data_IF_839453941670
#
_entry.id   IF_839453941670
#
_cell.length_a   1.000
_cell.length_b   1.000
_cell.length_c   1.000
_cell.angle_alpha   90.00
_cell.angle_beta   90.00
_cell.angle_gamma   90.00
#
_symmetry.space_group_name_H-M   'P 1'
#
loop_
_entity.id
_entity.type
_entity.pdbx_description
1 polymer ?
#
# COMPACT_ATOMS: atom_id res chain seq x y z
N UNK A 1 -11.40 -0.02 17.68
CA UNK A 1 -10.74 1.36 18.02
C UNK A 1 -9.34 1.03 17.76
N UNK A 2 -9.04 1.85 16.95
CA UNK A 2 -7.16 1.39 16.90
C UNK A 2 -6.59 2.35 17.88
N UNK A 3 -5.25 2.19 17.97
CA UNK A 3 -4.50 2.50 18.98
C UNK A 3 -4.46 3.87 19.00
N UNK A 4 -4.78 4.92 18.29
CA UNK A 4 -4.67 6.41 17.98
C UNK A 4 -5.76 7.03 18.29
N UNK A 5 -7.12 6.40 18.28
CA UNK A 5 -8.24 6.90 18.74
C UNK A 5 -8.03 6.43 20.23
N UNK A 6 -7.33 5.35 20.40
CA UNK A 6 -7.68 4.70 22.36
C UNK A 6 -6.87 6.01 22.96
N UNK A 7 -5.52 6.25 21.94
CA UNK A 7 -5.11 7.63 22.83
C UNK A 7 -5.02 8.75 23.20
N UNK A 8 -5.90 8.98 21.52
CA UNK A 8 -6.32 10.80 22.12
C UNK A 8 -7.68 10.91 22.82
N UNK A 9 -8.44 9.51 22.83
CA UNK A 9 -9.56 9.87 23.73
C UNK A 9 -9.04 9.63 25.18
N UNK A 10 -7.75 8.30 25.45
CA UNK A 10 -7.34 8.80 26.81
C UNK A 10 -6.73 10.83 27.09
N UNK A 11 -5.95 10.84 25.91
CA UNK A 11 -5.23 12.36 26.62
C UNK A 11 -6.67 13.40 26.48
N UNK A 12 -7.61 13.35 26.31
CA UNK A 12 -8.81 14.38 25.93
C UNK A 12 -9.09 14.25 27.25
N UNK A 13 -9.48 13.04 28.18
CA UNK A 13 -9.76 13.32 29.66
C UNK A 13 -9.01 13.64 30.62
N UNK A 14 -7.66 13.23 29.86
CA UNK A 14 -6.42 14.46 30.92
C UNK A 14 -6.53 15.74 31.51
N UNK A 15 -6.82 16.20 32.44
CA UNK A 15 -6.92 17.31 32.85
C UNK A 15 -5.50 18.37 31.86
N UNK A 16 -6.02 18.92 30.83
CA UNK A 16 -4.89 19.93 30.31
C UNK A 16 -3.59 20.70 30.73
N UNK A 17 -4.03 20.61 32.31
CA UNK A 17 -2.76 21.52 32.51
C UNK A 17 -1.86 20.74 33.10
N UNK A 18 -1.38 19.39 32.93
CA UNK A 18 -0.46 18.48 33.13
C UNK A 18 0.31 17.56 32.04
N UNK A 19 0.88 18.26 31.39
CA UNK A 19 1.74 18.09 30.22
C UNK A 19 3.23 17.03 30.51
N UNK A 20 3.06 16.37 31.77
CA UNK A 20 4.02 15.32 32.57
C UNK A 20 3.37 13.60 31.96
N UNK A 21 2.68 13.59 31.05
CA UNK A 21 2.24 12.19 30.12
C UNK A 21 2.76 12.30 29.02
N UNK A 22 3.95 11.33 29.10
CA UNK A 22 4.29 10.83 27.57
C UNK A 22 3.80 9.81 27.17
N UNK A 23 3.83 9.77 25.90
CA UNK A 23 3.05 9.01 24.71
C UNK A 23 3.28 7.42 25.24
N UNK A 24 4.29 7.28 25.48
CA UNK A 24 4.74 5.59 26.86
C UNK A 24 4.22 5.37 27.98
N UNK A 25 3.78 6.24 28.52
CA UNK A 25 3.21 6.37 29.89
C UNK A 25 1.38 6.06 29.48
N UNK A 26 1.00 6.83 28.90
CA UNK A 26 -0.53 6.04 28.42
C UNK A 26 -0.79 5.16 27.40
N UNK A 27 0.31 4.63 27.03
CA UNK A 27 0.86 3.25 26.24
C UNK A 27 0.51 2.01 27.56
N UNK A 28 1.35 1.98 28.38
CA UNK A 28 1.59 1.55 29.66
C UNK A 28 0.51 1.45 30.40
N UNK A 29 -0.68 2.41 30.61
CA UNK A 29 -1.60 2.59 31.13
C UNK A 29 -2.66 1.46 30.51
N UNK A 30 -3.24 1.88 29.14
CA UNK A 30 -4.00 0.93 27.70
C UNK A 30 -3.46 0.21 28.40
N UNK A 31 -2.35 -0.80 28.25
CA UNK A 31 -1.89 -2.55 28.51
C UNK A 31 -2.19 -2.80 29.52
N UNK A 32 -2.18 -2.36 30.84
CA UNK A 32 -2.08 -2.53 31.80
C UNK A 32 -3.77 -2.71 32.38
N UNK A 33 -4.22 -1.52 31.80
CA UNK A 33 -6.47 -1.57 31.84
C UNK A 33 -6.91 -2.49 30.96
N UNK A 34 -6.43 -3.18 29.65
CA UNK A 34 -6.46 -4.26 28.59
C UNK A 34 -7.20 -3.40 27.55
N UNK A 35 -7.03 -2.15 26.95
CA UNK A 35 -7.62 -1.09 25.97
C UNK A 35 -8.83 -0.52 27.02
N UNK A 36 -9.11 -0.76 28.19
CA UNK A 36 -10.48 0.04 28.89
C UNK A 36 -9.48 1.61 29.07
N UNK A 37 -10.46 2.68 28.54
CA UNK A 37 -10.37 4.30 28.31
C UNK A 37 -10.57 4.48 29.68
N UNK A 38 -11.26 4.38 30.24
CA UNK A 38 -11.29 4.51 31.77
C UNK A 38 -10.96 4.19 33.06
N UNK A 39 -10.50 3.13 32.49
CA UNK A 39 -9.65 2.80 33.57
C UNK A 39 -8.29 2.94 33.43
N UNK A 40 -7.69 3.55 32.33
CA UNK A 40 -6.48 3.94 32.04
C UNK A 40 -6.27 5.23 32.37
N UNK A 41 -7.27 6.14 32.18
CA UNK A 41 -7.61 7.32 32.88
C UNK A 41 -7.14 7.60 34.19
N UNK A 42 -8.03 6.48 35.23
CA UNK A 42 -7.95 6.15 36.59
C UNK A 42 -6.82 5.80 36.87
N UNK A 43 -5.71 5.11 36.20
CA UNK A 43 -4.79 4.49 37.09
C UNK A 43 -3.54 5.65 36.68
N UNK A 44 -3.72 6.84 35.70
CA UNK A 44 -2.27 7.49 34.92
C UNK A 44 -2.88 8.35 36.41
N UNK A 45 -4.50 9.06 36.98
CA UNK A 45 -4.27 9.51 37.73
C UNK A 45 -4.41 9.26 39.64
N UNK A 46 -3.69 7.92 39.43
CA UNK A 46 -4.01 7.03 40.97
C UNK A 46 -2.49 6.96 41.45
N UNK A 47 -1.50 6.77 40.23
CA UNK A 47 -0.25 6.52 40.25
C UNK A 47 0.38 7.93 40.54
N UNK A 48 -0.27 8.89 40.05
CA UNK A 48 0.80 9.92 40.83
C UNK A 48 0.14 10.41 42.15
N UNK A 49 -0.11 9.88 43.04
CA UNK A 49 -0.42 10.01 44.88
C UNK A 49 0.36 8.64 45.13
N UNK A 50 0.94 7.65 44.87
CA UNK A 50 1.60 7.09 45.47
C UNK A 50 3.45 6.84 45.04
N UNK A 51 3.76 7.75 45.95
CA UNK A 51 5.51 7.86 45.20
C UNK A 51 6.22 6.14 45.03
N UNK A 52 6.59 6.01 44.28
CA UNK A 52 7.62 5.01 43.45
C UNK A 52 7.81 4.16 44.04
N UNK A 53 7.16 3.05 43.39
CA UNK A 53 7.48 1.61 43.81
C UNK A 53 8.46 1.17 42.31
N UNK A 54 9.36 0.87 42.28
CA UNK A 54 10.14 0.34 41.04
C UNK A 54 9.98 -0.59 41.77
N UNK A 55 9.03 -1.76 40.44
CA UNK A 55 8.95 -3.41 40.49
C UNK A 55 9.45 -3.68 39.33
N UNK A 56 10.75 -4.42 39.60
CA UNK A 56 11.39 -5.49 39.01
C UNK A 56 11.28 -5.62 37.15
N UNK A 57 12.31 -5.82 36.45
CA UNK A 57 11.82 -6.48 35.04
C UNK A 57 11.74 -7.82 35.32
N UNK A 58 10.34 -8.65 34.50
CA UNK A 58 10.60 -9.48 34.94
C UNK A 58 11.00 -9.99 33.37
N UNK A 59 12.20 -10.67 33.38
CA UNK A 59 12.84 -11.77 32.51
C UNK A 59 12.32 -12.37 31.99
N UNK A 60 11.90 -12.27 30.35
CA UNK A 60 11.27 -12.83 29.42
C UNK A 60 11.19 -14.67 29.59
N UNK A 61 12.45 -14.97 30.36
CA UNK A 61 12.96 -16.54 30.79
C UNK A 61 11.95 -16.89 32.13
N UNK A 62 11.71 -16.38 32.61
CA UNK A 62 10.56 -16.12 34.17
C UNK A 62 9.09 -16.28 33.82
N UNK A 63 8.75 -15.87 32.11
CA UNK A 63 7.41 -15.74 31.64
C UNK A 63 7.10 -16.98 30.95
N UNK A 64 8.29 -17.43 30.30
CA UNK A 64 8.49 -18.92 29.49
C UNK A 64 7.97 -20.07 30.50
N UNK A 65 9.02 -20.21 31.83
CA UNK A 65 9.03 -21.02 32.82
C UNK A 65 7.45 -21.19 33.53
N UNK A 66 6.49 -20.38 33.58
CA UNK A 66 5.14 -20.51 34.15
C UNK A 66 4.60 -20.97 34.05
N UNK A 67 4.72 -21.70 32.45
CA UNK A 67 3.98 -22.98 31.75
C UNK A 67 3.81 -24.22 32.58
N UNK A 68 4.79 -24.39 33.40
CA UNK A 68 4.48 -25.77 33.62
C UNK A 68 4.52 -25.94 35.25
N UNK A 69 3.16 -26.05 35.71
CA UNK A 69 2.84 -26.92 36.73
C UNK A 69 1.69 -26.27 37.11
N UNK A 70 0.52 -27.86 37.34
CA UNK A 70 -0.33 -28.30 36.96
C UNK A 70 -1.62 -27.92 38.22
N UNK A 71 -2.69 -28.23 37.49
CA UNK A 71 -3.75 -28.58 38.52
C UNK A 71 -4.66 -29.95 38.08
N UNK A 72 -4.29 -30.82 39.08
CA UNK A 72 -4.79 -32.49 38.52
C UNK A 72 -6.86 -32.42 38.74
N UNK A 73 -7.28 -32.75 37.98
CA UNK A 73 -8.94 -33.11 37.94
C UNK A 73 -8.97 -35.17 37.62
N UNK A 74 -9.17 -35.70 38.16
CA UNK A 74 -9.60 -36.90 38.70
C UNK A 74 -11.16 -37.51 38.08
N UNK A 75 -10.53 -38.76 37.05
CA UNK A 75 -12.18 -38.86 37.12
C UNK A 75 -11.64 -40.81 36.80
N UNK A 76 -12.74 -41.85 37.36
CA UNK A 76 -12.24 -43.62 37.44
C UNK A 76 -13.78 -43.70 36.83
N UNK A 77 -13.46 -44.73 35.88
CA UNK A 77 -13.62 -46.34 35.42
C UNK A 77 -13.73 -47.12 34.54
N UNK A 78 -13.16 -47.74 34.90
CA UNK A 78 -12.80 -49.80 34.37
C UNK A 78 -13.52 -50.26 32.96
N UNK A 79 -12.25 -51.28 32.66
CA UNK A 79 -12.74 -51.94 31.48
C UNK A 79 -13.30 -53.25 31.14
N UNK A 80 -13.14 -54.55 30.34
CA UNK A 80 -12.01 -54.75 30.48
C UNK A 80 -11.77 -54.96 28.61
N UNK A 81 -10.11 -55.87 28.20
CA UNK A 81 -9.82 -56.01 27.41
C UNK A 81 -10.52 -57.66 26.16
N UNK A 82 -9.55 -58.83 25.48
CA UNK A 82 -8.27 -58.15 25.08
C UNK A 82 -7.42 -58.54 24.19
N UNK A 83 -6.67 -58.05 23.35
CA UNK A 83 -5.37 -58.90 22.78
C UNK A 83 -4.56 -58.58 21.52
N UNK A 84 -3.20 -58.73 22.09
CA UNK A 84 -2.24 -59.10 20.68
C UNK A 84 -1.26 -58.20 20.31
N UNK A 85 -0.24 -58.16 20.77
CA UNK A 85 1.40 -58.23 20.26
C UNK A 85 1.59 -57.57 19.32
N UNK A 86 3.40 -57.77 19.46
CA UNK A 86 4.78 -57.33 18.88
C UNK A 86 5.48 -55.79 19.67
N UNK A 87 6.37 -55.67 20.37
CA UNK A 87 7.34 -56.28 20.68
C UNK A 87 8.18 -55.62 19.19
N UNK A 88 9.23 -54.45 19.28
CA UNK A 88 10.77 -54.64 19.40
C UNK A 88 11.49 -53.95 20.01
N UNK A 89 12.73 -53.81 20.50
CA UNK A 89 13.69 -53.95 21.43
C UNK A 89 14.53 -52.71 20.94
N UNK A 90 14.81 -52.03 21.59
CA UNK A 90 16.31 -51.58 21.69
C UNK A 90 16.44 -50.82 23.10
N UNK A 91 17.30 -51.41 24.55
CA UNK A 91 18.21 -50.96 25.03
C UNK A 91 19.89 -51.23 25.37
N UNK A 92 20.62 -50.29 25.15
CA UNK A 92 21.68 -51.22 26.11
C UNK A 92 22.44 -50.20 26.75
N UNK A 93 22.68 -49.76 28.20
CA UNK A 93 23.53 -48.97 28.83
C UNK A 93 25.12 -49.01 28.66
N UNK A 94 25.83 -48.20 28.27
CA UNK A 94 27.27 -48.70 29.36
C UNK A 94 27.64 -47.60 30.14
N UNK A 95 28.14 -47.87 31.24
CA UNK A 95 28.40 -46.23 31.99
C UNK A 95 30.23 -46.57 32.17
N UNK A 96 30.46 -45.40 32.57
CA UNK A 96 31.94 -45.15 32.88
C UNK A 96 33.05 -45.71 32.06
N UNK A 97 33.95 -44.58 32.31
CA UNK A 97 35.11 -44.38 32.16
C UNK A 97 35.85 -43.11 32.84
N UNK A 98 36.98 -42.91 33.16
CA UNK A 98 37.35 -41.74 33.85
C UNK A 98 38.52 -40.73 32.97
N UNK A 99 38.87 -39.95 32.79
CA UNK A 99 40.35 -39.22 32.97
C UNK A 99 40.10 -37.82 32.17
N UNK A 100 41.13 -37.02 32.87
CA UNK A 100 41.71 -36.20 32.35
C UNK A 100 41.84 -35.29 31.44
N UNK A 101 41.35 -34.01 31.54
CA UNK A 101 42.38 -33.27 30.98
C UNK A 101 42.49 -32.75 29.71
N UNK A 102 41.61 -31.73 28.77
CA UNK A 102 42.31 -30.90 27.74
C UNK A 102 41.89 -29.50 27.41
N UNK A 103 41.96 -28.59 27.65
CA UNK A 103 41.98 -27.34 27.60
C UNK A 103 41.92 -26.64 25.59
N UNK A 104 40.69 -26.47 24.93
CA UNK A 104 41.02 -25.91 23.80
C UNK A 104 39.42 -25.49 23.54
N UNK A 105 39.84 -23.95 23.24
CA UNK A 105 38.88 -22.69 22.39
C UNK A 105 37.58 -23.40 22.76
N UNK A 106 36.67 -22.33 23.47
CA UNK A 106 35.29 -21.51 23.18
C UNK A 106 34.99 -21.21 22.21
N UNK A 107 34.30 -21.91 21.02
CA UNK A 107 33.85 -21.40 19.61
C UNK A 107 32.71 -20.79 20.10
N UNK A 108 33.32 -19.21 19.77
CA UNK A 108 32.43 -18.03 19.92
C UNK A 108 31.13 -18.46 19.45
N UNK A 109 30.12 -18.82 19.74
CA UNK A 109 28.51 -19.09 19.21
C UNK A 109 28.17 -17.70 18.54
N UNK A 110 28.70 -17.31 17.37
CA UNK A 110 28.06 -16.11 16.05
C UNK A 110 26.73 -16.25 16.51
N UNK A 111 26.08 -15.39 17.04
CA UNK A 111 24.64 -15.04 17.13
C UNK A 111 23.90 -14.98 16.01
N UNK A 112 23.23 -15.64 15.54
CA UNK A 112 22.95 -15.60 14.25
C UNK A 112 21.98 -13.85 13.69
N UNK A 113 21.35 -13.98 14.73
CA UNK A 113 20.56 -13.16 14.85
C UNK A 113 21.05 -11.55 15.16
N UNK A 114 22.68 -11.47 15.39
CA UNK A 114 23.62 -10.28 15.59
C UNK A 114 24.03 -9.58 14.23
N UNK A 115 24.08 -11.11 13.53
CA UNK A 115 24.36 -10.91 11.67
C UNK A 115 23.74 -10.58 11.13
N UNK A 116 22.31 -11.10 11.49
CA UNK A 116 21.22 -10.60 10.36
C UNK A 116 20.28 -9.25 10.96
N UNK A 117 21.01 -8.82 12.03
CA UNK A 117 20.48 -7.16 12.27
C UNK A 117 20.94 -6.22 11.50
N UNK A 118 19.52 -6.31 11.10
CA UNK A 118 20.11 -4.16 10.03
C UNK A 118 20.82 -3.75 11.23
N UNK A 119 21.76 -2.76 10.27
CA UNK A 119 22.51 -1.98 11.10
C UNK A 119 21.49 -1.05 11.91
N UNK A 120 22.10 -0.16 12.59
CA UNK A 120 20.99 0.76 13.36
C UNK A 120 21.13 2.02 12.44
N UNK A 121 19.93 2.36 11.98
CA UNK A 121 19.89 3.61 10.63
C UNK A 121 20.32 4.87 11.28
N UNK A 122 21.07 5.16 10.61
CA UNK A 122 21.66 6.38 10.85
C UNK A 122 20.06 7.46 10.87
N UNK A 123 20.12 8.22 11.29
CA UNK A 123 18.51 9.44 10.96
C UNK A 123 19.15 10.41 10.50
N UNK A 124 19.67 10.06 8.96
CA UNK A 124 19.88 11.46 8.63
C UNK A 124 18.87 11.23 7.72
N UNK A 125 17.81 12.23 7.75
CA UNK A 125 16.65 12.49 6.93
C UNK A 125 17.33 13.08 6.14
N UNK A 126 17.23 12.09 4.56
CA UNK A 126 17.62 13.32 3.43
C UNK A 126 17.14 14.47 3.23
N UNK A 127 17.97 15.12 2.81
CA UNK A 127 17.35 16.74 2.41
C UNK A 127 16.37 16.95 1.96
N UNK A 128 15.01 17.05 2.02
CA UNK A 128 14.22 16.95 1.14
C UNK A 128 14.32 18.29 0.56
N UNK A 129 14.81 18.06 -0.59
CA UNK A 129 14.35 19.58 -1.49
C UNK A 129 13.23 19.97 -1.66
N UNK A 130 12.45 21.37 -1.80
CA UNK A 130 11.11 21.32 -2.15
C UNK A 130 10.75 21.21 -3.54
N UNK A 131 9.23 20.26 -3.52
CA UNK A 131 8.96 19.87 -5.13
C UNK A 131 9.03 20.68 -6.04
N UNK A 132 9.51 21.28 -6.91
CA UNK A 132 9.88 22.21 -8.00
C UNK A 132 8.02 21.82 -8.75
N UNK A 133 7.63 23.21 -8.39
CA UNK A 133 6.06 23.53 -9.62
C UNK A 133 6.16 23.40 -10.15
N UNK A 134 5.18 22.65 -11.59
CA UNK A 134 5.14 22.94 -13.15
C UNK A 134 3.74 23.04 -13.54
N UNK A 135 3.58 24.89 -13.55
CA UNK A 135 2.56 25.43 -13.52
C UNK A 135 1.97 26.13 -14.65
N UNK A 136 2.82 25.92 -15.97
CA UNK A 136 3.07 26.44 -17.37
C UNK A 136 3.47 24.85 -18.38
N UNK A 137 2.75 24.99 -19.41
CA UNK A 137 3.40 24.07 -20.95
C UNK A 137 4.51 23.94 -20.94
N UNK A 138 5.08 25.36 -21.46
CA UNK A 138 6.69 25.71 -21.28
C UNK A 138 7.55 24.93 -20.42
N UNK A 139 6.78 25.35 -18.86
CA UNK A 139 7.67 24.52 -17.85
C UNK A 139 7.43 22.95 -17.94
N UNK A 140 6.64 22.61 -18.12
CA UNK A 140 6.66 20.87 -18.04
C UNK A 140 7.48 20.15 -19.49
N UNK A 141 7.52 20.99 -20.69
CA UNK A 141 8.15 20.36 -21.55
C UNK A 141 9.57 20.33 -21.37
N UNK A 142 9.83 21.75 -20.25
CA UNK A 142 11.14 22.34 -20.21
C UNK A 142 11.78 20.96 -19.65
N UNK A 143 11.58 20.51 -18.69
CA UNK A 143 11.77 19.79 -16.80
C UNK A 143 11.30 18.48 -17.20
N UNK A 144 10.44 17.87 -18.04
CA UNK A 144 9.64 16.81 -18.26
C UNK A 144 9.91 16.14 -19.61
N UNK A 145 10.09 14.80 -19.82
CA UNK A 145 9.48 14.33 -21.17
C UNK A 145 8.21 14.62 -21.50
N UNK A 146 6.93 15.49 -20.89
CA UNK A 146 5.31 15.30 -21.11
C UNK A 146 5.28 16.66 -21.81
N UNK A 147 3.80 17.06 -22.57
CA UNK A 147 3.28 17.85 -22.93
C UNK A 147 2.26 17.76 -22.28
N UNK A 148 2.00 19.34 -22.25
CA UNK A 148 0.56 19.75 -21.64
C UNK A 148 -0.39 20.63 -22.18
N UNK A 149 -1.01 19.96 -22.74
CA UNK A 149 -1.85 20.96 -23.80
C UNK A 149 -3.32 21.41 -22.55
N UNK A 150 -3.99 22.82 -23.08
CA UNK A 150 -4.73 23.34 -22.09
C UNK A 150 -6.00 23.65 -23.20
N UNK A 151 -7.51 23.18 -22.68
CA UNK A 151 -8.51 23.26 -23.48
C UNK A 151 -8.64 22.29 -24.39
N UNK A 152 -8.30 21.14 -24.39
CA UNK A 152 -7.82 20.00 -25.52
C UNK A 152 -9.84 20.08 -26.15
N UNK A 153 -10.43 19.85 -25.07
CA UNK A 153 -12.13 19.22 -25.62
C UNK A 153 -12.79 20.67 -26.22
N UNK A 154 -13.55 21.27 -27.02
CA UNK A 154 -14.72 21.60 -27.00
C UNK A 154 -15.29 21.92 -25.70
N UNK A 155 -15.69 23.06 -25.13
CA UNK A 155 -16.34 23.57 -23.92
C UNK A 155 -17.75 22.48 -23.39
N UNK A 156 -19.19 22.41 -24.97
CA UNK A 156 -19.65 21.86 -25.17
C UNK A 156 -19.24 20.58 -24.39
N UNK A 157 -18.17 19.47 -25.44
CA UNK A 157 -17.79 18.32 -24.85
C UNK A 157 -17.41 17.95 -23.77
N UNK A 158 -16.38 18.93 -22.99
CA UNK A 158 -15.96 18.71 -21.76
C UNK A 158 -17.17 18.92 -20.81
N UNK A 159 -17.78 19.83 -20.75
CA UNK A 159 -19.10 20.04 -20.17
C UNK A 159 -20.12 18.63 -19.95
N UNK A 160 -20.92 17.98 -21.39
CA UNK A 160 -20.98 16.50 -21.30
C UNK A 160 -20.85 15.47 -20.59
N UNK A 161 -18.80 15.53 -21.01
CA UNK A 161 -18.51 14.44 -20.58
C UNK A 161 -18.07 14.22 -18.91
N UNK A 162 -18.14 15.98 -18.53
CA UNK A 162 -17.95 15.83 -17.29
C UNK A 162 -19.48 15.62 -16.19
N UNK A 163 -20.18 15.72 -16.97
CA UNK A 163 -21.88 15.82 -16.03
C UNK A 163 -21.63 14.01 -16.20
N UNK A 164 -21.71 13.29 -17.59
CA UNK A 164 -21.85 11.93 -17.81
C UNK A 164 -20.47 11.17 -16.54
N UNK A 165 -19.44 11.33 -16.26
CA UNK A 165 -18.15 11.05 -15.74
C UNK A 165 -18.58 11.10 -14.45
N UNK A 166 -19.64 12.14 -13.46
CA UNK A 166 -19.59 12.56 -12.00
C UNK A 166 -20.98 11.76 -12.32
N UNK A 167 -21.74 11.65 -13.00
CA UNK A 167 -23.03 10.43 -12.74
C UNK A 167 -22.67 9.13 -12.77
N UNK A 168 -21.28 8.98 -13.48
CA UNK A 168 -21.23 7.39 -13.44
C UNK A 168 -20.51 7.24 -11.95
N UNK A 169 -19.54 7.99 -11.96
CA UNK A 169 -18.78 8.21 -10.34
C UNK A 169 -19.67 8.02 -8.83
N UNK A 170 -21.02 7.71 -9.48
CA UNK A 170 -21.63 7.51 -7.97
C UNK A 170 -21.79 5.81 -7.58
N UNK A 171 -21.48 5.26 -8.79
CA UNK A 171 -21.36 3.65 -8.37
C UNK A 171 -19.80 3.05 -8.18
N UNK A 172 -18.91 4.12 -8.23
CA UNK A 172 -17.35 3.72 -8.43
C UNK A 172 -16.69 3.24 -6.57
N UNK A 173 -15.91 2.31 -6.63
CA UNK A 173 -15.42 2.12 -5.48
C UNK A 173 -14.20 2.77 -5.04
N UNK A 174 -13.54 2.93 -4.09
CA UNK A 174 -12.64 2.99 -3.37
C UNK A 174 -11.63 1.81 -3.73
N UNK A 175 -10.61 1.93 -4.58
CA UNK A 175 -9.62 0.86 -4.52
C UNK A 175 -8.48 0.41 -3.32
N UNK A 176 -8.77 -0.59 -2.43
CA UNK A 176 -8.12 -1.20 -1.61
C UNK A 176 -6.92 -2.26 -2.32
N UNK A 177 -6.48 -1.73 -1.74
CA UNK A 177 -4.44 -2.54 -1.98
C UNK A 177 -3.81 -2.66 -0.25
N UNK A 178 -2.64 -4.08 -0.32
CA UNK A 178 -2.03 -4.16 1.14
C UNK A 178 -0.38 -3.20 0.85
N UNK A 179 -0.20 -2.63 1.66
CA UNK A 179 1.06 -1.63 2.18
C UNK A 179 1.34 -1.84 3.17
N UNK A 180 2.89 -2.46 3.26
CA UNK A 180 3.37 -2.96 4.94
C UNK A 180 2.51 -3.48 5.61
N UNK A 181 1.67 -4.36 4.79
CA UNK A 181 0.83 -5.61 5.75
C UNK A 181 -0.20 -5.03 6.33
N UNK A 182 -0.47 -4.20 6.08
CA UNK A 182 -2.05 -2.81 6.19
C UNK A 182 -2.61 -3.07 4.67
N UNK A 183 -3.81 -3.41 4.96
CA UNK A 183 -4.55 -2.94 3.97
C UNK A 183 -5.41 -1.39 4.25
N UNK A 184 -4.83 -0.77 3.35
CA UNK A 184 -4.99 0.82 3.27
C UNK A 184 -6.17 1.07 2.02
N UNK A 185 -6.72 1.98 1.74
CA UNK A 185 -7.73 2.42 0.95
C UNK A 185 -7.80 3.57 0.36
N UNK A 186 -7.97 3.77 -1.01
CA UNK A 186 -7.48 5.13 -1.75
C UNK A 186 -8.90 6.20 -1.59
N UNK A 187 -7.79 7.33 -1.32
CA UNK A 187 -9.12 8.34 -0.71
C UNK A 187 -9.90 8.96 -2.34
N UNK A 188 -9.41 8.58 -3.16
CA UNK A 188 -10.31 8.86 -4.63
C UNK A 188 -11.10 7.75 -5.26
N UNK A 189 -12.53 7.79 -5.79
CA UNK A 189 -13.14 6.71 -6.30
C UNK A 189 -12.38 6.56 -7.30
N UNK A 190 -12.05 5.10 -8.17
CA UNK A 190 -11.84 4.62 -9.43
C UNK A 190 -12.90 4.04 -10.01
N UNK A 191 -12.66 4.18 -11.68
CA UNK A 191 -13.34 3.04 -12.41
C UNK A 191 -12.46 2.62 -13.40
N UNK A 192 -12.57 2.04 -14.30
CA UNK A 192 -11.95 1.30 -15.37
C UNK A 192 -13.28 1.53 -17.02
N UNK A 193 -12.95 1.69 -18.21
CA UNK A 193 -13.29 1.93 -18.85
C UNK A 193 -12.66 0.83 -20.02
N UNK A 194 -13.27 0.61 -20.87
CA UNK A 194 -12.62 0.13 -22.29
C UNK A 194 -13.60 0.22 -23.66
N UNK A 195 -12.51 0.38 -24.56
CA UNK A 195 -13.29 0.43 -26.04
C UNK A 195 -14.14 -0.71 -26.11
N UNK A 196 -15.46 -0.63 -26.58
CA UNK A 196 -15.88 -1.83 -27.24
C UNK A 196 -15.04 -2.13 -28.93
N UNK A 197 -14.98 -1.55 -29.75
CA UNK A 197 -14.15 -1.12 -31.10
C UNK A 197 -12.71 -0.69 -31.20
N UNK A 198 -11.70 -1.30 -31.87
CA UNK A 198 -10.62 -0.02 -32.10
C UNK A 198 -10.83 1.23 -33.08
N UNK A 199 -11.84 1.35 -33.13
CA UNK A 199 -12.86 2.66 -33.93
C UNK A 199 -12.46 2.60 -35.63
N UNK A 200 -11.44 1.50 -35.81
CA UNK A 200 -11.60 1.44 -37.25
C UNK A 200 -12.44 0.13 -37.97
N UNK A 201 -12.51 -0.68 -37.28
CA UNK A 201 -12.58 -2.11 -37.35
C UNK A 201 -14.17 -2.43 -36.59
N UNK A 202 -15.55 -3.36 -36.92
CA UNK A 202 -16.61 -3.51 -36.15
C UNK A 202 -16.25 -4.83 -35.00
N UNK A 203 -14.50 -5.88 -34.97
CA UNK A 203 -14.23 -6.28 -34.53
C UNK A 203 -14.18 -6.08 -33.20
N UNK A 204 -14.95 -7.16 -32.38
CA UNK A 204 -15.12 -6.74 -30.67
C UNK A 204 -13.74 -7.70 -30.22
N UNK A 205 -12.61 -7.90 -30.96
CA UNK A 205 -11.56 -8.71 -30.40
C UNK A 205 -10.87 -7.56 -29.53
N UNK A 206 -10.97 -6.68 -29.59
CA UNK A 206 -10.10 -5.43 -29.02
C UNK A 206 -10.66 -5.69 -27.66
N UNK A 207 -11.70 -5.72 -26.99
CA UNK A 207 -12.24 -6.43 -25.73
C UNK A 207 -11.50 -7.39 -25.32
N UNK A 208 -10.80 -8.55 -25.65
CA UNK A 208 -10.08 -9.54 -24.85
C UNK A 208 -8.83 -9.15 -24.73
N UNK A 209 -8.06 -8.10 -24.99
CA UNK A 209 -6.52 -7.59 -24.84
C UNK A 209 -6.97 -6.86 -23.70
N UNK A 210 -8.38 -5.52 -23.34
CA UNK A 210 -8.56 -5.02 -22.37
C UNK A 210 -9.29 -5.85 -21.39
N UNK A 211 -9.25 -6.88 -20.79
CA UNK A 211 -9.12 -8.02 -19.75
C UNK A 211 -8.30 -7.93 -18.83
N UNK A 212 -8.05 -6.84 -17.94
CA UNK A 212 -7.09 -6.32 -17.34
C UNK A 212 -6.94 -7.25 -16.13
N UNK A 213 -5.86 -7.71 -15.85
CA UNK A 213 -5.91 -7.80 -14.16
C UNK A 213 -5.17 -6.54 -13.33
N UNK A 214 -5.47 -6.42 -12.78
CA UNK A 214 -5.37 -4.80 -11.93
C UNK A 214 -4.75 -5.05 -10.89
N UNK A 215 -3.20 -4.83 -10.31
CA UNK A 215 -2.78 -5.10 -9.46
C UNK A 215 -2.64 -6.24 -8.42
N UNK A 216 -2.50 -7.88 -9.44
CA UNK A 216 -2.44 -8.31 -9.80
C UNK A 216 -3.84 -9.44 -9.50
N UNK A 217 -4.95 -8.99 -9.57
CA UNK A 217 -5.97 -9.44 -9.74
C UNK A 217 -6.99 -9.19 -10.93
N UNK A 218 -7.92 -10.54 -11.66
CA UNK A 218 -8.32 -10.56 -12.63
C UNK A 218 -9.94 -9.68 -11.97
N UNK A 219 -10.20 -8.53 -12.58
CA UNK A 219 -11.44 -7.77 -12.65
C UNK A 219 -12.20 -7.89 -13.45
N UNK A 220 -13.61 -7.49 -13.04
CA UNK A 220 -14.56 -7.69 -13.89
C UNK A 220 -14.27 -6.71 -14.88
N UNK A 221 -15.05 -7.25 -15.98
CA UNK A 221 -15.04 -6.80 -17.55
C UNK A 221 -15.64 -5.18 -17.39
N UNK A 222 -14.49 -4.26 -17.94
CA UNK A 222 -14.94 -2.63 -17.18
C UNK A 222 -16.15 -2.63 -18.42
N UNK A 223 -16.37 -1.50 -17.73
CA UNK A 223 -17.44 -0.68 -18.67
C UNK A 223 -16.99 -0.45 -20.21
N UNK A 224 -17.85 -0.43 -21.12
CA UNK A 224 -17.72 0.09 -22.25
C UNK A 224 -17.63 1.93 -21.93
N UNK A 225 -16.75 2.58 -23.00
CA UNK A 225 -17.09 3.92 -23.25
C UNK A 225 -18.33 4.42 -23.34
N UNK A 226 -18.32 5.28 -22.56
CA UNK A 226 -19.78 6.46 -22.97
C UNK A 226 -19.63 7.30 -24.59
N UNK A 227 -20.49 7.28 -25.35
CA UNK A 227 -20.26 8.33 -26.38
C UNK A 227 -19.81 9.54 -26.46
N UNK A 228 -19.58 9.93 -25.15
CA UNK A 228 -19.04 11.34 -24.73
C UNK A 228 -17.50 10.90 -24.54
N UNK A 229 -17.22 10.38 -24.37
CA UNK A 229 -16.03 9.23 -23.89
C UNK A 229 -15.42 9.03 -25.13
N UNK A 230 -15.93 8.81 -26.15
CA UNK A 230 -15.70 8.49 -27.51
C UNK A 230 -14.96 9.52 -28.34
N UNK A 231 -15.99 10.58 -27.91
CA UNK A 231 -15.48 11.92 -29.04
C UNK A 231 -14.64 12.56 -28.50
N UNK A 232 -14.48 12.38 -27.30
CA UNK A 232 -13.21 13.08 -26.90
C UNK A 232 -12.01 12.17 -26.67
N UNK A 233 -12.10 10.87 -26.45
CA UNK A 233 -11.14 9.77 -27.51
C UNK A 233 -10.12 10.50 -28.82
N UNK A 234 -11.43 10.55 -29.64
CA UNK A 234 -10.77 10.74 -30.93
C UNK A 234 -10.16 12.10 -31.11
N UNK A 235 -10.73 13.03 -30.52
CA UNK A 235 -9.84 14.42 -30.44
C UNK A 235 -8.13 14.30 -29.50
N UNK A 236 -8.41 13.60 -28.78
CA UNK A 236 -7.16 12.90 -27.51
C UNK A 236 -6.16 12.39 -29.10
N UNK A 237 -6.62 11.38 -29.29
CA UNK A 237 -5.71 10.68 -30.48
C UNK A 237 -5.24 11.06 -31.22
N UNK A 238 -5.62 11.97 -31.94
CA UNK A 238 -5.46 13.16 -33.07
C UNK A 238 -4.07 13.90 -32.53
N UNK A 239 -4.39 14.58 -31.13
CA UNK A 239 -3.68 15.49 -30.25
C UNK A 239 -2.24 14.76 -29.95
N UNK A 240 -2.52 13.93 -29.48
CA UNK A 240 -1.17 12.48 -28.60
C UNK A 240 -0.45 12.06 -30.41
N UNK A 241 -1.40 11.85 -31.47
CA UNK A 241 -0.50 11.52 -32.71
C UNK A 241 0.52 12.59 -33.30
N UNK A 242 -0.13 13.53 -33.27
CA UNK A 242 0.44 15.18 -33.38
C UNK A 242 1.63 15.30 -32.83
N UNK A 243 1.48 15.22 -31.70
CA UNK A 243 2.77 15.31 -30.56
C UNK A 243 3.64 14.13 -31.04
N UNK A 244 3.15 12.95 -31.18
CA UNK A 244 3.95 11.96 -31.64
C UNK A 244 5.36 11.79 -32.55
N UNK A 245 4.87 12.79 -33.69
CA UNK A 245 5.30 13.37 -35.13
C UNK A 245 6.76 14.08 -34.81
N UNK A 246 6.42 14.87 -33.41
CA UNK A 246 7.22 15.91 -33.52
C UNK A 246 8.23 15.87 -32.69
N UNK A 247 8.65 14.36 -32.10
CA UNK A 247 9.85 13.32 -31.36
C UNK A 247 10.43 12.08 -32.37
N UNK A 248 11.82 12.06 -31.64
CA UNK A 248 12.19 10.51 -32.48
C UNK A 248 11.27 9.52 -31.42
N UNK A 249 10.89 8.47 -32.35
CA UNK A 249 10.26 7.48 -31.54
C UNK A 249 11.22 6.39 -31.46
N UNK A 250 10.93 5.74 -29.61
CA UNK A 250 11.71 4.85 -29.63
C UNK A 250 11.60 3.27 -30.04
N UNK A 251 12.47 2.55 -30.12
CA UNK A 251 12.70 1.55 -30.89
C UNK A 251 11.66 0.37 -30.72
N UNK A 252 11.25 0.34 -28.96
CA UNK A 252 10.48 -0.90 -28.89
C UNK A 252 8.42 -0.21 -28.56
N UNK A 253 9.01 1.19 -28.66
CA UNK A 253 7.25 1.74 -28.54
C UNK A 253 6.93 1.09 -29.53
N UNK A 254 5.26 1.01 -29.31
CA UNK A 254 3.82 0.85 -30.18
C UNK A 254 3.74 1.81 -30.93
N UNK A 255 3.36 1.36 -33.02
CA UNK A 255 3.17 2.31 -33.74
C UNK A 255 2.47 1.60 -34.56
N UNK A 256 1.12 0.77 -34.12
CA UNK A 256 -0.04 0.40 -34.71
C UNK A 256 0.66 -1.03 -35.81
N UNK A 257 -0.08 -1.62 -36.35
CA UNK A 257 -0.09 -2.84 -37.19
C UNK A 257 1.12 -3.12 -37.93
N UNK A 258 1.46 -1.89 -39.10
CA UNK A 258 1.89 -2.07 -40.15
C UNK A 258 3.20 -1.06 -40.76
N UNK A 259 3.70 -0.76 -39.63
CA UNK A 259 4.89 0.36 -39.30
C UNK A 259 4.76 1.71 -40.02
N UNK A 260 3.27 1.89 -40.80
CA UNK A 260 2.77 3.55 -40.59
C UNK A 260 3.07 4.14 -39.91
N UNK A 261 2.70 5.57 -40.24
CA UNK A 261 2.94 6.76 -39.12
C UNK A 261 2.35 6.15 -37.31
N UNK A 262 3.09 7.04 -36.75
CA UNK A 262 2.37 6.70 -35.63
C UNK A 262 1.26 6.58 -35.30
N UNK A 263 0.43 5.89 -34.42
CA UNK A 263 -0.72 5.72 -34.59
C UNK A 263 -1.24 4.88 -33.16
N UNK A 264 -0.99 5.72 -32.20
CA UNK A 264 -1.30 5.33 -30.81
C UNK A 264 -2.71 5.81 -31.11
N UNK A 265 -3.40 4.03 -30.24
CA UNK A 265 -4.64 4.60 -30.11
C UNK A 265 -4.92 4.04 -28.21
N UNK A 266 -6.04 5.14 -27.98
CA UNK A 266 -6.22 4.53 -26.24
C UNK A 266 -7.25 3.18 -26.49
N UNK A 267 -6.94 2.05 -25.69
CA UNK A 267 -7.82 0.71 -25.39
C UNK A 267 -8.67 0.70 -24.18
N UNK A 268 -8.16 1.51 -22.98
CA UNK A 268 -8.68 1.39 -21.88
C UNK A 268 -8.55 2.93 -21.21
N UNK A 269 -9.09 3.24 -20.39
CA UNK A 269 -9.08 4.68 -19.52
C UNK A 269 -9.57 4.44 -18.00
N UNK A 270 -8.57 4.51 -17.23
CA UNK A 270 -8.57 4.29 -15.99
C UNK A 270 -8.92 5.61 -15.75
N UNK A 271 -10.07 5.81 -15.03
CA UNK A 271 -10.61 7.22 -14.67
C UNK A 271 -10.92 6.93 -12.74
N UNK A 272 -10.08 8.44 -12.55
CA UNK A 272 -9.98 8.56 -11.09
C UNK A 272 -11.10 9.81 -11.01
N UNK A 273 -11.75 10.18 -10.13
CA UNK A 273 -12.58 11.25 -9.21
C UNK A 273 -12.39 11.66 -8.16
N UNK A 274 -11.70 12.54 -8.02
CA UNK A 274 -11.48 13.46 -6.31
C UNK A 274 -12.62 14.28 -6.47
N UNK A 275 -13.21 14.13 -5.19
CA UNK A 275 -14.73 14.98 -4.52
C UNK A 275 -14.37 16.15 -3.68
N UNK A 276 -12.63 15.88 -3.29
CA UNK A 276 -12.27 17.24 -2.48
C UNK A 276 -10.64 17.24 -2.70
N UNK A 277 -10.12 18.24 -2.19
CA UNK A 277 -8.91 18.88 -2.03
C UNK A 277 -7.77 18.35 -1.09
N UNK A 278 -8.07 17.18 -0.31
CA UNK A 278 -7.39 16.23 0.47
C UNK A 278 -7.24 14.77 -0.49
N UNK A 279 -8.10 14.56 -1.08
CA UNK A 279 -7.49 13.27 -1.86
C UNK A 279 -7.04 13.16 -3.24
N UNK A 280 -6.00 12.85 -3.19
CA UNK A 280 -4.54 12.59 -3.98
C UNK A 280 -4.26 11.16 -3.94
N UNK A 281 -3.46 11.05 -5.40
CA UNK A 281 -2.51 9.97 -5.10
C UNK A 281 -1.13 10.47 -4.65
N UNK A 282 -0.34 9.32 -4.04
CA UNK A 282 0.98 9.50 -3.64
C UNK A 282 1.78 9.33 -4.82
N UNK A 283 3.02 9.65 -4.59
CA UNK A 283 4.54 9.82 -5.62
C UNK A 283 4.00 8.13 -6.01
N UNK A 284 3.83 8.00 -7.38
CA UNK A 284 3.65 6.53 -7.87
C UNK A 284 4.22 6.76 -9.56
N UNK A 285 4.82 5.55 -9.90
CA UNK A 285 4.92 5.23 -11.35
C UNK A 285 3.97 4.28 -11.75
N UNK A 286 3.17 4.17 -12.98
CA UNK A 286 1.92 3.13 -13.65
C UNK A 286 2.67 1.98 -13.85
N UNK A 287 1.65 1.02 -13.05
CA UNK A 287 2.50 -0.53 -13.31
C UNK A 287 2.38 -0.57 -14.96
N UNK A 288 4.02 -0.57 -15.63
CA UNK A 288 3.97 -0.48 -16.97
C UNK A 288 3.85 -1.94 -17.33
N UNK A 289 3.95 -3.03 -16.34
CA UNK A 289 4.03 -4.48 -16.98
C UNK A 289 2.49 -4.72 -18.03
N UNK A 290 1.65 -4.13 -18.04
CA UNK A 290 0.51 -4.65 -18.88
C UNK A 290 0.49 -3.72 -19.96
N UNK A 291 1.36 -2.41 -19.67
CA UNK A 291 1.27 -1.40 -20.59
C UNK A 291 2.08 -1.62 -22.22
N UNK A 292 3.29 -2.68 -21.81
CA UNK A 292 4.77 -2.60 -23.07
C UNK A 292 5.57 -1.77 -22.96
N UNK A 293 6.79 -2.19 -23.74
CA UNK A 293 7.86 -0.70 -23.63
C UNK A 293 7.13 0.10 -24.28
N UNK A 294 8.03 1.28 -23.42
CA UNK A 294 7.99 2.97 -23.71
C UNK A 294 6.18 3.19 -24.05
N UNK A 295 5.14 2.67 -23.38
CA UNK A 295 4.04 3.08 -23.55
C UNK A 295 3.82 4.54 -23.28
N UNK A 296 2.91 5.21 -24.28
CA UNK A 296 2.56 7.13 -24.76
C UNK A 296 1.01 6.39 -23.28
N UNK A 297 1.20 7.30 -22.41
CA UNK A 297 0.01 7.55 -21.48
C UNK A 297 -0.72 8.55 -21.77
N UNK A 298 -1.44 9.19 -22.35
CA UNK A 298 -2.83 10.71 -22.06
C UNK A 298 -3.61 10.33 -20.87
N UNK A 299 -3.34 11.58 -19.91
CA UNK A 299 -4.21 12.19 -18.92
C UNK A 299 -4.99 13.49 -19.33
N UNK A 300 -6.30 13.26 -18.94
CA UNK A 300 -7.26 14.20 -19.24
C UNK A 300 -7.76 14.70 -17.67
N UNK A 301 -8.12 16.12 -17.63
CA UNK A 301 -8.40 16.18 -16.66
C UNK A 301 -9.79 17.09 -16.49
N UNK A 302 -11.00 16.69 -15.84
CA UNK A 302 -12.20 17.95 -16.43
C UNK A 302 -12.30 17.81 -14.63
N UNK A 303 -12.67 19.70 -14.61
CA UNK A 303 -12.20 20.23 -13.48
C UNK A 303 -13.41 21.62 -13.71
N UNK A 304 -14.52 21.46 -12.82
CA UNK A 304 -15.14 22.84 -12.90
C UNK A 304 -14.67 23.85 -12.37
N UNK A 305 -13.07 24.47 -11.96
CA UNK A 305 -12.74 25.51 -12.50
C UNK A 305 -11.13 24.98 -11.55
N UNK A 306 -10.19 24.63 -11.76
CA UNK A 306 -9.16 25.34 -11.27
C UNK A 306 -7.61 24.42 -12.26
N UNK A 307 -6.94 24.93 -11.86
CA UNK A 307 -5.98 24.14 -13.14
C UNK A 307 -4.82 23.33 -12.63
N UNK A 308 -4.70 22.06 -13.22
CA UNK A 308 -4.36 21.17 -12.85
C UNK A 308 -2.76 21.58 -12.37
N UNK A 309 -1.68 21.46 -11.29
CA UNK A 309 -0.85 21.33 -11.01
C UNK A 309 0.38 19.94 -11.05
N UNK A 310 1.69 19.71 -11.45
CA UNK A 310 2.36 19.11 -11.55
C UNK A 310 3.35 19.10 -11.15
N UNK A 311 3.40 17.79 -10.13
CA UNK A 311 5.26 18.44 -8.91
C UNK A 311 6.30 16.93 -9.96
N UNK A 312 7.02 17.79 -9.90
CA UNK A 312 8.38 16.79 -10.41
C UNK A 312 9.62 16.24 -9.47
N UNK A 313 9.80 15.40 -9.18
CA UNK A 313 11.08 15.11 -7.70
C UNK A 313 11.84 15.91 -8.77
N UNK A 314 12.54 17.19 -7.63
CA UNK A 314 14.12 17.30 -7.92
C UNK A 314 15.11 16.01 -7.55
N UNK A 315 15.63 15.45 -8.39
CA UNK A 315 16.98 14.31 -8.21
C UNK A 315 17.69 14.96 -9.32
N UNK A 316 19.18 14.93 -8.09
CA UNK A 316 20.70 15.75 -8.79
C UNK A 316 20.41 15.03 -9.89
N UNK A 317 21.05 16.66 -10.91
CA UNK A 317 21.71 15.88 -11.91
C UNK A 317 23.17 15.41 -12.26
#
# INVERSE_FOLDING_TARGET
MDTETLFALVASQLPEKDLSFTQDTIMDALLTSNGNVDAAVRYLLDTRTTKTKKRKHINLDTWLRSSSRSKQVKSKLEGPGPSSTMTVSSSNHIQQSTSSALNSNSEKTVNLLSVLRQPPSLKKEPSRLPPMLLSNPQMVAKYTPCTMHLGVLPPELACRLFHTMINASKNWKRNKWWLFDRVVESPHLTSFFARKTDGLDDDENWQEAAQYWYNGRMTEPPEPFSPEMEEACKIIEHVVNEEMKNRKRFTLEWAGKDGADPLWRANVAASNCYQGGRESVGFHSDQVTYLGPYPTIASLSLERHKPSTFRWPTTHS
#
